data_IF_240215225534
#
_entry.id   IF_240215225534
#
_cell.length_a   1.000
_cell.length_b   1.000
_cell.length_c   1.000
_cell.angle_alpha   90.00
_cell.angle_beta   90.00
_cell.angle_gamma   90.00
#
_symmetry.space_group_name_H-M   'P 1'
#
loop_
_entity.id
_entity.type
_entity.pdbx_description
1 polymer ?
#
# COMPACT_ATOMS: atom_id res chain seq x y z
N UNK A 1 -54.82 2.33 57.52
CA UNK A 1 -53.21 2.98 58.13
C UNK A 1 -52.61 3.04 57.08
N UNK A 2 -52.24 4.66 56.83
CA UNK A 2 -51.32 5.13 55.62
C UNK A 2 -50.08 5.16 56.61
N UNK A 3 -49.10 4.67 55.55
CA UNK A 3 -47.60 5.59 56.13
C UNK A 3 -46.60 5.98 54.76
N UNK A 4 -46.46 7.15 55.30
CA UNK A 4 -45.75 8.08 54.62
C UNK A 4 -44.22 7.71 55.06
N UNK A 5 -43.74 7.39 53.72
CA UNK A 5 -42.65 7.23 53.72
C UNK A 5 -41.65 8.44 53.07
N UNK A 6 -40.51 8.96 54.04
CA UNK A 6 -40.10 9.98 53.57
C UNK A 6 -38.64 10.12 53.24
N UNK A 7 -38.50 10.12 51.91
CA UNK A 7 -37.20 10.20 51.13
C UNK A 7 -36.33 11.04 50.85
N UNK A 8 -35.09 10.90 51.73
CA UNK A 8 -33.94 11.89 52.10
C UNK A 8 -33.12 11.73 51.54
N UNK A 9 -32.80 12.84 50.47
CA UNK A 9 -31.76 12.81 49.24
C UNK A 9 -30.81 12.87 49.89
N UNK A 10 -29.36 12.23 49.71
CA UNK A 10 -28.13 12.60 50.39
C UNK A 10 -27.11 13.08 49.28
N UNK A 11 -27.26 14.24 49.21
CA UNK A 11 -26.18 14.25 47.82
C UNK A 11 -24.62 14.06 48.24
N UNK A 12 -23.95 13.27 48.22
CA UNK A 12 -22.60 13.05 48.33
C UNK A 12 -21.28 13.36 47.04
N UNK A 13 -21.02 14.90 47.45
CA UNK A 13 -19.76 15.18 46.73
C UNK A 13 -18.62 14.57 47.27
N UNK A 14 -18.26 14.17 45.81
CA UNK A 14 -17.00 13.52 45.28
C UNK A 14 -15.94 14.43 45.30
N UNK A 15 -15.20 15.07 46.08
CA UNK A 15 -13.81 16.05 45.84
C UNK A 15 -12.67 14.72 45.48
N UNK A 16 -12.74 14.54 44.33
CA UNK A 16 -11.54 14.39 43.39
C UNK A 16 -9.99 15.20 43.69
N UNK A 17 -9.45 14.74 44.70
CA UNK A 17 -8.17 15.51 44.95
C UNK A 17 -6.90 14.71 43.66
N UNK A 18 -6.85 15.62 42.72
CA UNK A 18 -5.91 15.38 41.47
C UNK A 18 -4.27 15.15 43.19
N UNK A 19 -3.50 14.55 42.78
CA UNK A 19 -2.14 14.51 43.52
C UNK A 19 -1.53 15.36 42.69
N UNK A 20 -0.82 16.36 43.07
CA UNK A 20 0.18 17.39 42.23
C UNK A 20 1.44 16.47 42.94
N UNK A 21 1.89 16.14 41.75
CA UNK A 21 3.42 15.50 41.83
C UNK A 21 4.15 16.47 41.28
N UNK A 22 4.58 17.68 41.72
CA UNK A 22 6.35 18.94 41.12
C UNK A 22 7.22 18.02 40.91
N UNK A 23 6.92 17.16 39.88
CA UNK A 23 7.96 16.86 39.01
C UNK A 23 8.44 17.61 38.14
N UNK A 24 9.67 18.58 38.52
CA UNK A 24 9.89 20.04 37.55
C UNK A 24 10.98 19.17 35.93
N UNK A 25 9.72 19.07 35.15
CA UNK A 25 10.01 18.83 33.69
C UNK A 25 10.20 19.83 32.85
N UNK A 26 11.56 20.67 33.04
CA UNK A 26 12.17 21.59 31.92
C UNK A 26 11.44 21.50 30.71
N UNK A 27 10.01 22.74 30.49
CA UNK A 27 9.56 22.40 29.22
C UNK A 27 10.69 23.19 28.05
N UNK A 28 11.32 22.80 27.38
CA UNK A 28 11.91 22.88 26.43
C UNK A 28 10.78 23.63 25.53
N UNK A 29 10.51 24.54 25.20
CA UNK A 29 9.98 25.44 24.69
C UNK A 29 9.98 24.84 22.83
N UNK A 30 10.01 23.94 22.49
CA UNK A 30 10.35 23.36 20.73
C UNK A 30 9.09 24.68 20.46
N UNK A 31 9.92 25.73 19.96
CA UNK A 31 9.33 26.46 19.02
C UNK A 31 8.86 25.71 17.78
N UNK A 32 7.95 25.97 17.61
CA UNK A 32 8.22 25.16 15.86
C UNK A 32 8.22 26.49 15.07
N UNK A 33 9.43 26.16 14.73
CA UNK A 33 9.77 27.35 13.59
C UNK A 33 9.18 26.50 12.20
N UNK A 34 8.22 28.23 12.14
CA UNK A 34 7.45 27.93 10.69
C UNK A 34 8.21 27.71 9.57
N UNK A 35 8.66 27.09 8.95
CA UNK A 35 9.53 26.56 7.94
C UNK A 35 8.95 27.80 6.87
N UNK A 36 9.76 29.19 6.27
CA UNK A 36 9.91 29.92 5.78
C UNK A 36 9.88 28.97 4.06
N UNK A 37 9.02 29.46 3.40
CA UNK A 37 8.16 28.00 2.18
C UNK A 37 9.70 28.99 1.26
N UNK A 38 11.21 27.94 1.42
CA UNK A 38 11.80 28.02 -0.07
C UNK A 38 11.08 28.25 -0.46
N UNK A 39 12.06 29.14 -1.77
CA UNK A 39 11.61 29.32 -3.21
C UNK A 39 11.81 27.98 -4.12
N UNK A 40 12.32 27.08 -3.47
CA UNK A 40 12.36 25.65 -3.94
C UNK A 40 11.39 24.59 -4.12
N UNK A 41 10.68 24.08 -5.00
CA UNK A 41 9.53 23.47 -4.84
C UNK A 41 9.84 21.73 -4.29
N UNK A 42 10.05 22.12 -3.20
CA UNK A 42 10.85 20.74 -2.11
C UNK A 42 9.15 20.85 -1.54
N UNK A 43 8.92 19.34 -1.02
CA UNK A 43 8.13 18.98 -0.21
C UNK A 43 8.63 18.33 0.62
N UNK A 44 8.63 18.32 2.26
CA UNK A 44 9.52 17.87 3.19
C UNK A 44 8.07 17.24 3.83
N UNK A 45 7.75 16.10 3.95
CA UNK A 45 7.30 14.85 4.54
C UNK A 45 7.75 14.55 5.85
N UNK A 46 7.12 14.35 7.05
CA UNK A 46 7.70 14.14 7.94
C UNK A 46 7.30 12.86 8.59
N UNK A 47 7.81 12.08 8.97
CA UNK A 47 7.60 10.37 9.08
C UNK A 47 8.12 10.22 10.88
N UNK A 48 7.45 9.38 11.40
CA UNK A 48 7.72 8.76 13.08
C UNK A 48 9.33 7.77 12.95
N UNK A 49 9.55 7.42 11.56
CA UNK A 49 10.41 6.89 11.75
C UNK A 49 10.70 6.90 9.93
N UNK A 50 12.47 6.12 9.68
CA UNK A 50 12.75 6.44 8.13
C UNK A 50 12.28 5.76 7.58
N UNK A 51 12.17 5.11 6.09
CA UNK A 51 11.43 3.97 5.23
C UNK A 51 12.77 3.23 5.66
N UNK A 52 12.38 2.42 5.27
CA UNK A 52 13.25 0.85 5.33
C UNK A 52 13.87 0.71 3.43
N UNK A 53 12.92 0.86 2.43
CA UNK A 53 13.38 1.22 1.57
C UNK A 53 12.54 1.39 0.28
N UNK A 54 12.67 1.95 -0.71
CA UNK A 54 11.88 2.36 -1.77
C UNK A 54 11.24 1.22 -2.89
N UNK A 55 11.67 -0.01 -2.41
CA UNK A 55 10.86 -0.84 -3.47
C UNK A 55 9.51 -1.58 -2.99
N UNK A 56 8.33 -1.31 -3.33
CA UNK A 56 7.45 -1.98 -2.35
C UNK A 56 7.36 -3.44 -2.65
N UNK A 57 8.19 -4.20 -4.11
CA UNK A 57 8.43 -5.80 -3.64
C UNK A 57 8.95 -5.81 -2.78
N UNK A 58 10.23 -5.37 -2.34
CA UNK A 58 10.93 -5.86 -1.19
C UNK A 58 11.02 -5.52 0.49
N UNK A 59 9.86 -4.43 0.98
CA UNK A 59 9.41 -4.49 2.18
C UNK A 59 8.25 -4.18 2.21
N UNK A 60 7.51 -4.24 3.31
CA UNK A 60 5.86 -3.88 3.81
C UNK A 60 6.29 -3.74 5.04
N UNK A 61 6.04 -2.05 4.80
CA UNK A 61 5.78 -1.06 6.21
C UNK A 61 4.99 -0.17 5.97
N UNK A 62 4.40 0.76 6.76
CA UNK A 62 3.95 1.58 6.29
C UNK A 62 4.24 3.08 5.48
N UNK A 63 5.66 3.47 6.36
CA UNK A 63 6.42 4.44 6.03
C UNK A 63 7.03 4.32 4.41
N UNK A 64 7.50 2.95 4.47
CA UNK A 64 8.03 2.89 3.08
C UNK A 64 6.98 3.11 1.82
N UNK A 65 5.68 2.00 2.32
CA UNK A 65 4.69 1.92 1.40
C UNK A 65 4.38 3.67 0.63
N UNK A 66 3.70 4.49 2.12
CA UNK A 66 3.64 5.89 2.04
C UNK A 66 4.71 6.49 1.12
N UNK A 67 5.66 6.68 1.44
CA UNK A 67 7.17 7.16 0.63
C UNK A 67 7.18 6.54 -0.88
N UNK A 68 7.27 5.08 -1.61
CA UNK A 68 6.89 4.84 -2.36
C UNK A 68 5.91 3.94 -3.25
N UNK A 69 5.17 3.32 -2.76
CA UNK A 69 4.33 2.51 -3.52
C UNK A 69 2.95 3.65 -3.84
N UNK A 70 2.69 4.58 -2.61
CA UNK A 70 1.34 5.18 -2.66
C UNK A 70 1.60 6.48 -4.33
N UNK A 71 3.33 6.79 -4.12
CA UNK A 71 3.85 7.53 -4.22
C UNK A 71 4.40 7.88 -5.94
N UNK A 72 5.41 6.84 -6.26
CA UNK A 72 5.87 6.71 -7.39
C UNK A 72 5.85 5.34 -8.17
N UNK A 73 4.99 5.16 -7.58
CA UNK A 73 4.31 3.51 -8.59
C UNK A 73 2.94 3.50 -9.03
N UNK A 74 2.53 2.72 -9.86
CA UNK A 74 1.10 2.39 -10.37
C UNK A 74 1.21 1.04 -9.87
N UNK A 75 -0.15 0.27 -10.11
CA UNK A 75 -0.74 -0.89 -10.08
C UNK A 75 -1.38 -1.21 -11.06
N UNK A 76 -2.17 -2.71 -11.52
CA UNK A 76 -3.02 -3.06 -12.77
C UNK A 76 -4.36 -2.14 -12.19
N UNK A 77 -4.62 -2.53 -10.95
CA UNK A 77 -5.93 -1.76 -10.20
C UNK A 77 -5.19 -0.90 -8.78
N UNK A 78 -6.82 -0.10 -8.58
CA UNK A 78 -6.33 0.62 -7.59
C UNK A 78 -7.60 0.77 -6.80
N UNK A 79 -7.33 0.76 -5.26
CA UNK A 79 -8.85 1.50 -4.74
C UNK A 79 -9.33 2.84 -4.81
N UNK A 80 -10.58 3.31 -5.22
CA UNK A 80 -11.13 4.47 -5.04
C UNK A 80 -10.79 5.35 -3.90
N UNK A 81 -10.46 6.39 -3.65
CA UNK A 81 -10.06 6.82 -3.01
C UNK A 81 -10.91 7.38 -2.02
N UNK A 82 -10.83 6.70 -0.47
CA UNK A 82 -11.95 6.86 0.52
C UNK A 82 -13.09 5.25 0.28
N UNK A 83 -12.92 4.18 -0.19
CA UNK A 83 -13.24 3.26 -0.49
C UNK A 83 -12.82 2.01 -0.86
N UNK A 84 -13.02 0.91 -0.70
CA UNK A 84 -12.83 -0.67 -1.04
C UNK A 84 -13.27 -1.25 -2.01
N UNK A 85 -13.86 -0.12 -3.20
CA UNK A 85 -14.10 -0.11 -4.32
C UNK A 85 -13.00 -0.18 -5.58
N UNK A 86 -12.48 -1.11 -6.76
CA UNK A 86 -11.60 -1.38 -7.37
C UNK A 86 -11.80 -0.55 -8.29
N UNK A 87 -10.99 0.26 -8.84
CA UNK A 87 -11.05 1.27 -10.32
C UNK A 87 -9.50 0.99 -11.27
N UNK A 88 -9.97 0.82 -12.69
CA UNK A 88 -9.19 0.89 -13.42
C UNK A 88 -7.78 2.03 -12.95
N UNK A 89 -6.37 1.41 -13.15
CA UNK A 89 -4.88 1.84 -12.89
C UNK A 89 -4.08 1.63 -14.80
N UNK A 90 -3.75 0.80 -14.32
CA UNK A 90 -2.35 0.74 -14.98
C UNK A 90 -3.36 -0.98 -16.18
N UNK A 91 -4.04 -1.45 -15.52
CA UNK A 91 -5.27 -2.27 -16.52
C UNK A 91 -6.40 -0.74 -16.73
N UNK A 92 -7.02 -0.84 -17.71
CA UNK A 92 -8.00 0.21 -18.34
C UNK A 92 -9.35 -0.53 -18.27
N UNK A 93 -9.29 -2.06 -18.19
CA UNK A 93 -10.06 -3.13 -17.85
C UNK A 93 -9.55 -4.42 -17.55
N UNK A 94 -10.66 -5.00 -17.06
CA UNK A 94 -10.05 -6.55 -16.79
C UNK A 94 -11.84 -7.40 -17.31
N UNK A 95 -11.13 -8.76 -17.40
CA UNK A 95 -12.33 -10.08 -17.56
C UNK A 95 -12.11 -10.88 -16.63
N UNK A 96 -13.05 -11.30 -15.87
CA UNK A 96 -12.85 -12.76 -14.95
C UNK A 96 -14.13 -13.75 -15.72
N UNK A 97 -13.37 -15.29 -15.68
CA UNK A 97 -14.05 -15.76 -16.30
C UNK A 97 -15.04 -16.93 -15.20
N UNK A 98 -15.79 -17.03 -15.77
CA UNK A 98 -16.54 -17.94 -15.17
C UNK A 98 -17.08 -18.89 -14.27
N UNK A 99 -15.34 -19.45 -14.15
CA UNK A 99 -14.98 -20.30 -13.08
C UNK A 99 -14.47 -19.54 -12.26
N UNK A 100 -13.95 -18.34 -12.26
CA UNK A 100 -13.13 -17.18 -11.42
C UNK A 100 -12.33 -17.54 -10.95
N UNK A 101 -11.51 -18.22 -12.54
CA UNK A 101 -9.59 -18.38 -12.23
C UNK A 101 -9.02 -17.98 -12.97
N UNK A 102 -9.22 -17.50 -14.42
CA UNK A 102 -8.70 -16.73 -15.03
C UNK A 102 -8.93 -15.17 -15.01
N UNK A 103 -8.17 -14.30 -14.72
CA UNK A 103 -7.92 -12.78 -14.95
C UNK A 103 -7.57 -12.28 -15.93
N UNK A 104 -8.74 -11.40 -17.32
CA UNK A 104 -7.55 -10.98 -18.16
C UNK A 104 -7.26 -9.47 -18.32
N UNK A 105 -6.22 -8.74 -18.26
CA UNK A 105 -6.23 -7.38 -17.65
C UNK A 105 -5.73 -6.67 -19.44
N UNK A 106 -6.61 -5.55 -19.44
CA UNK A 106 -6.23 -4.93 -20.97
C UNK A 106 -5.74 -3.56 -20.40
N UNK A 107 -4.42 -3.48 -20.78
CA UNK A 107 -3.37 -2.33 -20.67
C UNK A 107 -3.73 -1.06 -20.74
N UNK A 108 -3.32 -0.42 -20.49
CA UNK A 108 -3.14 1.36 -20.85
C UNK A 108 -2.15 1.64 -21.76
N UNK A 109 -2.67 2.13 -22.82
CA UNK A 109 -1.56 2.59 -23.52
C UNK A 109 -0.71 4.15 -23.77
N UNK A 110 0.63 3.98 -24.23
CA UNK A 110 0.94 4.97 -24.02
C UNK A 110 1.51 6.02 -22.39
N UNK A 111 1.73 4.66 -21.55
CA UNK A 111 2.33 4.88 -20.40
C UNK A 111 3.28 5.00 -20.33
N UNK A 112 4.23 6.47 -19.79
CA UNK A 112 5.80 6.55 -19.40
C UNK A 112 6.70 6.51 -18.36
N UNK A 113 7.69 5.61 -18.59
CA UNK A 113 8.22 5.51 -17.76
C UNK A 113 9.10 6.91 -16.73
N UNK A 114 9.62 6.83 -15.85
CA UNK A 114 10.04 8.22 -15.38
C UNK A 114 11.20 8.38 -15.84
N UNK A 115 11.90 9.23 -16.03
CA UNK A 115 13.79 9.36 -16.76
C UNK A 115 14.29 10.23 -15.95
N UNK A 116 15.77 9.11 -15.82
CA UNK A 116 16.51 9.82 -14.28
C UNK A 116 18.28 10.25 -15.29
N UNK A 117 18.94 10.38 -13.93
CA UNK A 117 20.08 10.67 -14.67
C UNK A 117 20.61 9.29 -15.29
N UNK A 118 19.73 8.02 -14.11
CA UNK A 118 20.95 6.86 -14.69
C UNK A 118 19.98 6.07 -15.28
N UNK A 119 18.99 6.33 -15.96
CA UNK A 119 18.35 5.34 -16.91
C UNK A 119 16.85 6.40 -17.52
N UNK A 120 16.93 5.77 -19.36
CA UNK A 120 16.35 6.33 -19.86
C UNK A 120 15.21 5.48 -20.36
N UNK A 121 14.30 5.63 -20.51
CA UNK A 121 13.15 4.64 -20.82
C UNK A 121 13.68 4.83 -22.48
N UNK A 122 13.42 3.09 -23.14
CA UNK A 122 13.35 2.65 -24.39
C UNK A 122 12.04 2.39 -25.39
N UNK A 123 11.22 2.60 -24.45
CA UNK A 123 9.82 2.07 -24.74
C UNK A 123 9.27 2.74 -23.50
N UNK A 124 7.76 2.63 -24.07
CA UNK A 124 6.28 2.72 -22.93
C UNK A 124 6.35 1.47 -22.46
N UNK A 125 5.55 1.73 -21.18
CA UNK A 125 4.73 0.74 -20.28
C UNK A 125 3.80 -0.77 -21.16
N UNK A 126 4.23 -1.71 -21.15
CA UNK A 126 3.80 -2.59 -21.90
C UNK A 126 3.24 -4.24 -20.95
N UNK A 127 3.15 -5.12 -21.74
CA UNK A 127 2.68 -6.62 -21.10
C UNK A 127 3.77 -7.23 -20.13
N UNK A 128 5.44 -6.80 -20.72
CA UNK A 128 6.32 -7.41 -20.87
C UNK A 128 6.73 -7.15 -19.20
N UNK A 129 6.09 -5.33 -18.76
CA UNK A 129 6.91 -5.16 -17.64
C UNK A 129 5.88 -5.86 -16.39
N UNK A 130 4.83 -6.38 -16.47
CA UNK A 130 3.78 -6.93 -15.88
C UNK A 130 4.17 -8.31 -15.95
N UNK A 131 5.04 -9.04 -16.57
CA UNK A 131 5.41 -10.09 -16.74
C UNK A 131 6.84 -10.40 -16.38
N UNK A 132 7.64 -9.07 -15.87
CA UNK A 132 8.95 -9.24 -15.20
C UNK A 132 8.83 -9.14 -13.89
N UNK A 133 7.45 -8.09 -13.42
CA UNK A 133 7.14 -7.92 -12.00
C UNK A 133 6.74 -9.22 -11.45
N UNK A 134 6.30 -10.03 -12.92
CA UNK A 134 5.71 -11.37 -11.14
C UNK A 134 6.62 -12.19 -11.54
N UNK A 135 7.41 -12.63 -13.00
CA UNK A 135 7.96 -13.77 -12.71
C UNK A 135 9.46 -13.82 -12.06
N UNK A 136 10.02 -12.29 -12.08
CA UNK A 136 11.13 -12.25 -10.97
C UNK A 136 10.80 -12.42 -9.58
N UNK A 137 9.67 -12.77 -8.95
CA UNK A 137 8.89 -12.98 -7.51
C UNK A 137 8.66 -14.53 -7.54
N UNK A 138 8.15 -14.75 -8.49
CA UNK A 138 7.94 -16.52 -8.23
C UNK A 138 9.04 -17.30 -8.80
N UNK A 139 9.81 -17.12 -9.88
CA UNK A 139 10.89 -18.05 -10.22
C UNK A 139 12.13 -17.82 -9.59
N UNK A 140 12.86 -18.52 -8.73
CA UNK A 140 14.08 -18.39 -8.00
C UNK A 140 15.24 -18.48 -9.37
N UNK A 141 15.26 -19.10 -10.45
CA UNK A 141 16.23 -18.93 -11.25
C UNK A 141 15.87 -17.59 -12.47
N UNK A 142 14.96 -16.66 -11.78
CA UNK A 142 15.14 -15.81 -12.67
C UNK A 142 16.60 -14.22 -12.43
N UNK A 143 17.08 -14.13 -13.37
CA UNK A 143 18.28 -13.31 -13.21
C UNK A 143 17.71 -12.05 -12.57
N UNK A 144 17.13 -11.84 -12.28
CA UNK A 144 16.56 -10.42 -11.06
C UNK A 144 15.97 -10.99 -10.21
N UNK A 145 16.03 -12.22 -9.97
CA UNK A 145 15.06 -13.25 -8.49
C UNK A 145 15.86 -13.02 -6.64
N UNK A 146 17.15 -12.57 -7.22
CA UNK A 146 18.28 -12.37 -5.81
C UNK A 146 18.44 -11.30 -5.61
N UNK A 147 18.56 -10.16 -7.00
CA UNK A 147 18.37 -9.06 -6.83
C UNK A 147 18.11 -8.07 -5.27
N UNK A 148 18.53 -7.30 -4.15
CA UNK A 148 18.26 -7.27 -3.05
C UNK A 148 17.83 -8.32 -2.12
N UNK A 149 18.46 -9.25 -1.96
CA UNK A 149 18.15 -11.25 -1.44
C UNK A 149 16.96 -11.39 -1.57
N UNK A 150 15.62 -11.34 -2.71
CA UNK A 150 14.72 -12.10 -2.96
C UNK A 150 13.99 -12.04 -2.04
N UNK A 151 13.06 -11.43 -0.79
CA UNK A 151 12.21 -12.05 0.30
C UNK A 151 11.07 -11.54 -0.02
N UNK A 152 10.87 -10.80 -1.12
CA UNK A 152 9.20 -10.51 -1.51
C UNK A 152 8.17 -10.93 -0.26
N UNK A 153 8.18 -9.81 0.38
CA UNK A 153 7.49 -10.29 1.79
C UNK A 153 6.00 -10.08 1.46
N UNK A 154 5.63 -9.43 0.69
CA UNK A 154 4.37 -9.20 0.65
C UNK A 154 3.46 -10.42 -0.04
N UNK A 155 4.43 -10.29 -1.31
CA UNK A 155 4.17 -11.25 -2.51
C UNK A 155 3.85 -12.83 -1.61
N UNK A 156 4.79 -13.05 -0.77
CA UNK A 156 4.72 -14.39 0.34
C UNK A 156 3.23 -14.37 0.81
N UNK A 157 3.09 -13.03 1.92
CA UNK A 157 1.84 -12.89 2.61
C UNK A 157 0.59 -12.92 2.13
N UNK A 158 0.33 -12.57 0.70
CA UNK A 158 -0.75 -13.06 -0.09
C UNK A 158 -0.58 -14.80 -0.59
N UNK A 159 0.36 -15.00 -0.11
CA UNK A 159 0.39 -16.49 -1.04
C UNK A 159 0.33 -16.69 -2.42
N UNK A 160 0.84 -15.68 -3.05
CA UNK A 160 0.98 -15.67 -4.31
C UNK A 160 1.48 -17.13 -5.00
N UNK A 161 2.50 -17.56 -4.56
CA UNK A 161 3.62 -18.57 -4.94
C UNK A 161 2.71 -19.66 -5.15
N UNK A 162 1.67 -19.97 -4.14
CA UNK A 162 0.81 -21.31 -3.95
C UNK A 162 -0.79 -20.64 -5.13
N UNK A 163 -1.04 -19.55 -5.21
CA UNK A 163 -2.20 -18.57 -5.97
C UNK A 163 -2.10 -19.18 -7.11
N UNK A 164 -0.88 -18.30 -7.82
CA UNK A 164 -0.64 -18.01 -9.04
C UNK A 164 -0.53 -19.53 -9.61
N UNK A 165 -0.71 -19.62 -10.51
CA UNK A 165 -1.03 -20.95 -11.55
C UNK A 165 0.25 -20.47 -12.89
N UNK A 166 -0.38 -19.33 -13.72
CA UNK A 166 0.42 -18.45 -14.76
C UNK A 166 -0.01 -17.09 -14.64
N UNK A 167 1.28 -16.34 -15.37
CA UNK A 167 1.10 -14.99 -15.71
C UNK A 167 1.63 -15.31 -17.00
N UNK A 168 0.79 -14.92 -18.51
CA UNK A 168 1.03 -14.71 -19.24
C UNK A 168 0.73 -14.07 -20.38
N UNK A 169 1.62 -13.02 -20.84
CA UNK A 169 1.65 -11.96 -22.40
C UNK A 169 0.57 -12.67 -23.18
N UNK A 170 -0.59 -11.93 -23.50
CA UNK A 170 -1.37 -12.71 -24.51
C UNK A 170 -1.10 -11.70 -25.81
N UNK A 171 -0.77 -10.31 -25.98
CA UNK A 171 -0.45 -9.68 -27.09
C UNK A 171 0.79 -8.52 -25.84
N UNK A 172 0.81 -6.97 -26.32
CA UNK A 172 2.05 -6.28 -26.14
C UNK A 172 1.25 -5.13 -24.93
N UNK A 173 -0.21 -5.13 -25.30
CA UNK A 173 -1.68 -4.77 -24.11
C UNK A 173 -2.32 -5.56 -23.19
N UNK A 174 -2.17 -7.07 -23.43
CA UNK A 174 -2.94 -7.70 -22.66
C UNK A 174 -2.23 -9.14 -21.70
N UNK A 175 -2.58 -9.05 -20.93
CA UNK A 175 -2.00 -10.05 -19.49
C UNK A 175 -3.09 -10.44 -19.27
N UNK A 176 -2.82 -11.80 -19.13
CA UNK A 176 -3.83 -13.19 -18.39
C UNK A 176 -2.95 -13.86 -17.29
N UNK A 177 -3.54 -13.75 -16.34
CA UNK A 177 -3.20 -14.36 -15.24
C UNK A 177 -4.11 -15.67 -14.70
N UNK A 178 -4.04 -16.89 -14.55
CA UNK A 178 -4.83 -18.36 -14.03
C UNK A 178 -4.21 -18.77 -12.53
N UNK A 179 -5.42 -18.64 -11.50
CA UNK A 179 -5.32 -19.04 -10.79
C UNK A 179 -5.06 -20.67 -10.72
N UNK A 180 -4.23 -20.93 -9.05
CA UNK A 180 -4.50 -22.68 -9.09
C UNK A 180 -6.03 -23.05 -8.31
N UNK A 181 -6.76 -22.02 -7.86
CA UNK A 181 -7.99 -21.80 -6.96
C UNK A 181 -8.22 -20.68 -7.09
N UNK A 182 -10.03 -20.68 -6.81
CA UNK A 182 -10.56 -19.21 -6.45
C UNK A 182 -10.48 -19.13 -5.34
N UNK A 183 -10.14 -17.30 -5.58
CA UNK A 183 -9.79 -16.59 -4.00
C UNK A 183 -10.32 -14.97 -5.06
N UNK A 184 -11.46 -14.61 -3.98
CA UNK A 184 -12.03 -13.65 -3.83
C UNK A 184 -11.63 -12.24 -3.71
N UNK A 185 -10.04 -12.53 -2.85
CA UNK A 185 -9.74 -11.38 -2.50
C UNK A 185 -8.39 -11.23 -3.54
N UNK A 186 -7.91 -12.02 -4.89
CA UNK A 186 -6.92 -11.62 -5.75
C UNK A 186 -6.97 -10.36 -6.23
N UNK A 187 -8.13 -10.22 -6.53
CA UNK A 187 -8.16 -9.02 -7.51
C UNK A 187 -7.59 -7.57 -6.62
N UNK A 188 -8.44 -7.56 -5.26
CA UNK A 188 -8.51 -6.92 -4.22
C UNK A 188 -6.50 -6.18 -3.59
N UNK A 189 -6.28 -7.46 -3.94
CA UNK A 189 -4.38 -7.91 -3.54
C UNK A 189 -3.97 -6.96 -4.74
N UNK A 190 -3.89 -6.96 -5.78
CA UNK A 190 -3.22 -6.52 -6.77
C UNK A 190 -3.45 -5.07 -7.00
N UNK A 191 -4.43 -4.36 -6.00
CA UNK A 191 -4.39 -2.78 -5.38
C UNK A 191 -4.05 -2.41 -4.35
N UNK A 192 -3.12 -3.67 -3.86
CA UNK A 192 -2.87 -2.75 -2.26
C UNK A 192 -1.50 -2.52 -2.33
N UNK A 193 -0.41 -2.92 -3.44
CA UNK A 193 1.13 -2.71 -3.18
C UNK A 193 1.77 -3.31 -4.58
#
# INVERSE_FOLDING_TARGET
MKLKATLTLIAASLFLAACDQSGSATKENAKAETAKPSGNNTFVYCTAKAPLGFSPALVMEGTSYNASSQQVYNRLVEFKKGSTDLEPALAESWEISDDGLTYTFHLRKGVKFHTTKEFTPTRDFNADDVLFSFQRQLDPNHPYHNVSKGTYPYFKAMKFPDLLKSVEKVDDNTVRITLNKKDATFLASLGMD
#
